data_IF_923282842202
#
_entry.id   IF_923282842202
#
_cell.length_a   1.000
_cell.length_b   1.000
_cell.length_c   1.000
_cell.angle_alpha   90.00
_cell.angle_beta   90.00
_cell.angle_gamma   90.00
#
_symmetry.space_group_name_H-M   'P 1'
#
loop_
_entity.id
_entity.type
_entity.pdbx_description
1 polymer ?
#
# COMPACT_ATOMS: atom_id res chain seq x y z
N UNK A 1 -14.00 59.88 30.48
CA UNK A 1 -15.02 59.66 29.15
C UNK A 1 -14.25 58.70 28.51
N UNK A 2 -14.62 57.35 29.17
CA UNK A 2 -14.29 56.14 28.57
C UNK A 2 -14.93 56.41 26.84
N UNK A 3 -14.01 55.78 25.65
CA UNK A 3 -14.06 55.41 24.35
C UNK A 3 -13.65 53.96 24.47
N UNK A 4 -14.69 53.25 24.69
CA UNK A 4 -14.61 51.50 24.81
C UNK A 4 -15.10 51.40 22.50
N UNK A 5 -13.92 51.00 22.59
CA UNK A 5 -14.16 50.52 20.62
C UNK A 5 -14.80 49.05 20.70
N UNK A 6 -15.59 49.61 19.80
CA UNK A 6 -16.73 47.85 19.77
C UNK A 6 -16.25 47.41 18.93
N UNK A 7 -15.39 46.46 18.70
CA UNK A 7 -14.76 45.61 18.09
C UNK A 7 -16.12 44.49 17.68
N UNK A 8 -17.05 45.15 16.42
CA UNK A 8 -17.27 44.06 15.57
C UNK A 8 -16.68 43.14 15.26
N UNK A 9 -16.54 42.03 15.80
CA UNK A 9 -16.41 40.42 15.26
C UNK A 9 -17.37 40.26 13.94
N UNK A 10 -16.84 40.52 13.15
CA UNK A 10 -17.49 40.17 11.86
C UNK A 10 -17.12 38.31 11.79
N UNK A 11 -18.52 37.81 12.07
CA UNK A 11 -18.76 36.67 11.88
C UNK A 11 -19.25 36.09 10.48
N UNK A 12 -18.04 36.04 9.85
CA UNK A 12 -18.17 35.27 8.25
C UNK A 12 -19.10 34.80 8.70
N UNK A 13 -20.45 34.71 7.84
CA UNK A 13 -21.20 33.43 8.39
C UNK A 13 -21.26 32.59 7.16
N UNK A 14 -19.80 31.66 7.52
CA UNK A 14 -19.59 30.60 6.30
C UNK A 14 -20.57 30.10 6.22
N UNK A 15 -21.31 29.30 4.79
CA UNK A 15 -22.96 28.98 4.50
C UNK A 15 -22.02 27.07 5.32
N UNK A 16 -22.85 26.42 6.09
CA UNK A 16 -22.27 25.14 6.12
C UNK A 16 -22.31 24.58 5.01
N UNK A 17 -21.68 24.15 4.04
CA UNK A 17 -21.63 23.37 3.07
C UNK A 17 -22.61 22.08 3.00
N UNK A 18 -23.74 22.39 2.19
CA UNK A 18 -24.29 20.76 2.05
C UNK A 18 -23.49 19.67 1.71
N UNK A 19 -23.67 18.67 1.92
CA UNK A 19 -22.97 17.23 1.74
C UNK A 19 -22.20 17.33 0.80
N UNK A 20 -21.01 17.39 0.56
CA UNK A 20 -20.48 17.31 -1.35
C UNK A 20 -20.49 16.84 -1.87
N UNK A 21 -20.76 16.74 -3.00
CA UNK A 21 -21.06 15.66 -3.81
C UNK A 21 -19.84 15.89 -4.68
N UNK A 22 -19.33 14.16 -4.35
CA UNK A 22 -17.95 13.94 -4.77
C UNK A 22 -18.31 12.87 -6.08
N UNK A 23 -17.61 13.31 -7.05
CA UNK A 23 -17.28 12.38 -8.40
C UNK A 23 -16.56 11.63 -8.27
N UNK A 24 -16.45 10.16 -8.09
CA UNK A 24 -15.21 9.15 -8.97
C UNK A 24 -15.10 9.09 -10.01
N UNK A 25 -14.16 9.83 -10.67
CA UNK A 25 -13.88 10.16 -12.46
C UNK A 25 -13.13 8.96 -12.44
N UNK A 26 -12.23 8.28 -11.65
CA UNK A 26 -11.74 7.20 -12.16
C UNK A 26 -11.35 6.63 -11.58
N UNK A 27 -10.75 4.98 -11.64
CA UNK A 27 -10.08 3.77 -10.70
C UNK A 27 -9.66 2.96 -10.82
N UNK A 28 -8.46 2.22 -10.44
CA UNK A 28 -7.98 1.27 -10.97
C UNK A 28 -7.18 0.22 -9.80
N UNK A 29 -6.69 -0.76 -9.66
CA UNK A 29 -6.26 -1.43 -8.43
C UNK A 29 -5.90 -2.95 -9.23
N UNK A 30 -4.87 -3.40 -8.31
CA UNK A 30 -4.40 -4.40 -8.70
C UNK A 30 -4.71 -5.31 -7.26
N UNK A 31 -5.41 -6.48 -7.45
CA UNK A 31 -6.55 -7.46 -6.42
C UNK A 31 -5.55 -8.60 -6.64
N UNK A 32 -6.08 -9.63 -5.93
CA UNK A 32 -5.71 -11.08 -6.10
C UNK A 32 -6.42 -11.69 -7.27
N UNK A 33 -5.25 -12.46 -8.40
CA UNK A 33 -5.89 -12.97 -9.49
C UNK A 33 -6.55 -11.83 -10.04
N UNK A 34 -6.12 -10.31 -10.07
CA UNK A 34 -6.66 -9.65 -11.45
C UNK A 34 -5.73 -8.32 -10.96
N UNK A 35 -4.91 -8.11 -12.04
CA UNK A 35 -4.01 -7.08 -12.63
C UNK A 35 -4.80 -5.89 -13.26
N UNK A 36 -6.27 -6.42 -13.45
CA UNK A 36 -6.75 -5.24 -13.75
C UNK A 36 -8.13 -4.73 -13.11
N UNK A 37 -9.06 -4.22 -13.42
CA UNK A 37 -10.86 -3.76 -12.71
C UNK A 37 -11.57 -4.82 -13.61
N UNK A 38 -10.79 -5.09 -15.15
CA UNK A 38 -12.12 -5.71 -15.77
C UNK A 38 -11.57 -6.83 -15.68
N UNK A 39 -10.52 -7.52 -15.17
CA UNK A 39 -10.06 -8.76 -14.50
C UNK A 39 -11.15 -9.28 -13.13
N UNK A 40 -10.91 -8.07 -12.43
CA UNK A 40 -11.74 -8.21 -11.38
C UNK A 40 -13.16 -8.19 -11.60
N UNK A 41 -13.54 -7.96 -12.38
CA UNK A 41 -14.82 -7.62 -12.82
C UNK A 41 -15.63 -8.49 -12.81
N UNK A 42 -14.68 -9.77 -14.09
CA UNK A 42 -14.88 -10.86 -14.55
C UNK A 42 -14.57 -11.74 -13.87
N UNK A 43 -13.76 -11.65 -12.57
CA UNK A 43 -13.88 -12.66 -11.08
C UNK A 43 -15.16 -12.46 -10.38
N UNK A 44 -15.50 -11.70 -10.48
CA UNK A 44 -17.00 -11.43 -9.57
C UNK A 44 -17.98 -11.96 -10.44
N UNK A 45 -18.36 -12.12 -11.60
CA UNK A 45 -19.41 -12.30 -12.49
C UNK A 45 -18.86 -14.11 -11.93
N UNK A 46 -17.54 -14.55 -12.73
CA UNK A 46 -17.83 -15.64 -12.58
C UNK A 46 -17.88 -16.67 -10.60
N UNK A 47 -17.37 -15.69 -9.74
CA UNK A 47 -17.42 -15.78 -8.89
C UNK A 47 -16.42 -16.91 -7.89
N UNK A 48 -15.16 -16.12 -8.94
CA UNK A 48 -13.95 -17.06 -9.10
C UNK A 48 -13.19 -16.82 -7.75
N UNK A 49 -12.78 -17.72 -6.96
CA UNK A 49 -11.89 -17.64 -5.34
C UNK A 49 -10.66 -17.67 -5.73
N UNK A 50 -10.04 -16.36 -5.23
CA UNK A 50 -8.63 -16.06 -5.58
C UNK A 50 -7.82 -16.50 -4.25
N UNK A 51 -8.19 -16.96 -3.74
CA UNK A 51 -7.30 -17.56 -2.23
C UNK A 51 -6.19 -18.77 -2.83
N UNK A 52 -4.95 -18.43 -2.21
CA UNK A 52 -4.10 -19.44 -2.48
C UNK A 52 -3.81 -19.85 -1.44
N UNK A 53 -2.65 -21.19 -1.62
CA UNK A 53 -1.34 -21.49 -0.76
C UNK A 53 -0.43 -20.33 -0.55
N UNK A 54 -0.25 -19.61 0.45
CA UNK A 54 1.01 -18.94 0.80
C UNK A 54 2.43 -19.53 0.52
N UNK A 55 3.64 -19.71 -0.33
CA UNK A 55 4.48 -20.57 -0.68
C UNK A 55 5.67 -20.09 0.10
N UNK A 56 6.79 -20.89 -0.40
CA UNK A 56 8.11 -20.19 0.20
C UNK A 56 8.61 -18.41 -0.45
N UNK A 57 7.94 -18.52 -1.33
CA UNK A 57 8.15 -16.83 -1.50
C UNK A 57 7.71 -15.59 -1.02
N UNK A 58 6.68 -16.34 0.44
CA UNK A 58 6.50 -15.17 0.84
C UNK A 58 6.73 -15.67 2.82
N UNK A 59 7.61 -16.75 2.70
CA UNK A 59 8.38 -17.02 3.74
C UNK A 59 9.51 -17.56 4.01
N UNK A 60 10.30 -16.75 4.92
CA UNK A 60 11.40 -17.34 4.83
C UNK A 60 11.67 -18.68 6.12
N UNK A 61 11.00 -19.34 6.66
CA UNK A 61 11.05 -20.65 6.74
C UNK A 61 9.94 -21.54 6.24
N UNK A 62 10.10 -22.59 5.74
CA UNK A 62 9.48 -23.81 5.27
C UNK A 62 7.51 -23.22 6.19
N UNK A 63 6.79 -22.44 5.40
CA UNK A 63 5.36 -22.64 5.89
C UNK A 63 4.64 -23.64 6.53
N UNK A 64 5.34 -24.93 5.61
CA UNK A 64 4.63 -26.05 6.27
C UNK A 64 4.80 -26.26 8.16
N UNK A 65 6.37 -26.17 8.38
CA UNK A 65 6.87 -25.63 9.95
C UNK A 65 6.27 -24.57 10.84
N UNK A 66 5.70 -23.74 9.80
CA UNK A 66 5.23 -21.95 10.15
C UNK A 66 4.03 -22.52 10.76
N UNK A 67 2.66 -23.58 10.31
CA UNK A 67 1.55 -23.51 10.66
C UNK A 67 1.26 -24.95 11.10
N UNK A 68 0.19 -24.49 12.35
CA UNK A 68 -0.37 -25.88 12.80
C UNK A 68 -1.74 -25.55 13.20
N UNK A 69 -2.33 -26.43 13.31
CA UNK A 69 -3.87 -26.74 13.65
C UNK A 69 -4.20 -25.88 14.76
N UNK A 70 -4.70 -25.42 15.13
CA UNK A 70 -5.24 -24.41 16.27
C UNK A 70 -4.34 -23.83 17.16
N UNK A 71 -4.30 -23.01 17.87
CA UNK A 71 -3.17 -22.32 18.78
C UNK A 71 -1.82 -22.28 19.22
N UNK A 72 -0.72 -22.17 18.56
CA UNK A 72 0.27 -22.35 19.21
C UNK A 72 1.46 -20.85 19.09
N UNK A 73 1.72 -20.73 20.18
CA UNK A 73 3.26 -19.47 20.11
C UNK A 73 3.85 -19.79 19.14
N UNK A 74 4.45 -18.75 18.20
CA UNK A 74 5.02 -18.62 17.20
C UNK A 74 4.71 -19.50 15.44
N UNK A 75 2.84 -19.99 15.84
CA UNK A 75 2.73 -20.97 14.45
C UNK A 75 1.80 -19.80 14.33
N UNK A 76 1.44 -19.92 12.32
CA UNK A 76 0.00 -19.24 12.32
C UNK A 76 -1.10 -20.38 12.04
N UNK A 77 -2.17 -20.12 12.01
CA UNK A 77 -3.14 -21.47 11.91
C UNK A 77 -3.71 -21.37 10.63
N UNK A 78 -3.22 -21.09 9.82
CA UNK A 78 -3.91 -21.19 8.07
C UNK A 78 -2.72 -20.21 7.55
N UNK A 79 -2.64 -21.41 6.11
CA UNK A 79 -1.67 -20.96 5.09
C UNK A 79 -1.92 -20.26 3.59
N UNK A 80 -3.71 -20.09 3.81
CA UNK A 80 -4.76 -19.74 3.02
C UNK A 80 -4.47 -17.98 2.83
N UNK A 81 -4.09 -17.24 1.61
CA UNK A 81 -3.96 -16.12 1.31
C UNK A 81 -4.42 -15.49 0.47
N UNK A 82 -4.94 -14.13 0.12
CA UNK A 82 -5.01 -13.53 -1.29
C UNK A 82 -4.28 -12.72 -1.70
N UNK A 83 -3.26 -13.02 -2.47
CA UNK A 83 -1.81 -12.61 -2.41
C UNK A 83 -2.30 -12.18 -4.40
N UNK A 84 -1.33 -10.92 -4.42
CA UNK A 84 -1.06 -10.27 -6.08
C UNK A 84 -0.15 -11.48 -6.39
N UNK A 85 -0.74 -10.94 -7.96
CA UNK A 85 0.60 -11.89 -8.88
C UNK A 85 1.98 -11.26 -8.40
N UNK A 86 2.45 -12.62 -9.09
CA UNK A 86 4.17 -12.16 -8.27
C UNK A 86 4.84 -11.19 -9.66
N UNK A 87 4.36 -11.82 -10.93
CA UNK A 87 4.94 -11.27 -12.32
C UNK A 87 4.55 -9.95 -12.73
N UNK A 88 3.37 -9.17 -12.04
CA UNK A 88 2.82 -7.89 -12.29
C UNK A 88 4.10 -6.91 -13.37
N UNK A 89 3.33 -6.78 -14.46
CA UNK A 89 3.73 -5.72 -15.09
C UNK A 89 4.06 -4.33 -15.05
N UNK A 90 4.44 -3.51 -13.85
CA UNK A 90 4.40 -2.27 -13.03
C UNK A 90 4.57 -1.55 -14.65
N UNK A 91 3.81 -0.97 -15.04
CA UNK A 91 3.84 0.48 -15.47
C UNK A 91 3.99 1.79 -15.13
N UNK A 92 5.22 2.29 -14.92
CA UNK A 92 5.50 3.73 -14.48
C UNK A 92 5.71 5.14 -15.87
N UNK A 93 5.79 4.88 -16.94
CA UNK A 93 5.74 5.51 -17.69
C UNK A 93 4.92 6.94 -17.74
N UNK A 94 5.78 8.06 -18.16
CA UNK A 94 5.04 9.48 -17.71
C UNK A 94 5.45 9.93 -15.93
N UNK A 95 5.66 9.10 -15.10
CA UNK A 95 6.32 9.32 -13.86
C UNK A 95 7.50 9.95 -14.13
N UNK A 96 7.85 11.11 -13.27
CA UNK A 96 8.67 12.08 -13.35
C UNK A 96 10.26 11.42 -12.64
N UNK A 97 10.46 10.22 -12.52
CA UNK A 97 11.06 9.30 -11.59
C UNK A 97 12.33 8.66 -12.19
N UNK A 98 13.37 8.58 -11.53
CA UNK A 98 14.41 7.62 -11.75
C UNK A 98 13.83 6.20 -12.18
N UNK A 99 14.84 5.33 -12.85
CA UNK A 99 14.23 4.56 -13.18
C UNK A 99 15.37 3.31 -12.03
N UNK A 100 16.28 3.40 -11.60
CA UNK A 100 17.03 2.70 -10.60
C UNK A 100 16.23 3.16 -9.30
N UNK A 101 15.95 3.97 -9.12
CA UNK A 101 15.11 4.73 -7.96
C UNK A 101 13.72 3.46 -7.79
N UNK A 102 13.00 2.93 -8.87
CA UNK A 102 11.65 2.46 -8.99
C UNK A 102 12.07 0.64 -8.86
N UNK A 103 13.32 0.35 -9.34
CA UNK A 103 14.09 -0.78 -8.94
C UNK A 103 14.33 -1.02 -8.17
N UNK A 104 14.33 -0.03 -6.83
CA UNK A 104 14.98 -0.23 -5.80
C UNK A 104 14.07 -0.01 -4.86
N UNK A 105 12.72 0.46 -5.06
CA UNK A 105 11.95 0.75 -3.89
C UNK A 105 10.82 -0.92 -3.49
N UNK A 106 10.56 -0.50 -2.54
CA UNK A 106 9.82 -2.16 -2.09
C UNK A 106 8.73 -2.20 -3.10
N UNK A 107 7.88 -3.13 -2.96
CA UNK A 107 6.95 -3.56 -3.94
C UNK A 107 5.74 -2.70 -3.24
N UNK A 108 5.49 -2.43 -1.97
CA UNK A 108 4.59 -1.47 -1.19
C UNK A 108 4.32 -0.71 -1.73
N UNK A 109 4.96 0.17 -3.02
CA UNK A 109 5.50 1.43 -3.65
C UNK A 109 5.17 1.70 -4.96
N UNK A 110 5.78 0.28 -5.21
CA UNK A 110 5.40 -0.05 -6.90
C UNK A 110 4.34 -0.22 -7.10
N UNK A 111 3.37 -1.04 -6.41
CA UNK A 111 1.71 -0.68 -6.23
C UNK A 111 1.03 0.09 -6.19
N UNK A 112 1.31 1.14 -5.67
CA UNK A 112 0.66 2.55 -5.23
C UNK A 112 0.69 3.31 -6.35
N UNK A 113 2.40 3.11 -6.77
CA UNK A 113 2.38 4.30 -8.04
C UNK A 113 2.23 3.89 -9.25
N UNK A 114 2.13 1.95 -9.63
CA UNK A 114 1.34 1.99 -10.89
C UNK A 114 -0.58 2.18 -10.35
N UNK A 115 -0.89 2.09 -9.48
CA UNK A 115 -2.14 1.65 -9.60
C UNK A 115 -2.78 3.06 -9.28
N UNK A 116 -2.11 3.94 -8.97
CA UNK A 116 -2.39 5.70 -8.69
C UNK A 116 -2.23 6.43 -10.38
N UNK A 117 -1.02 5.75 -10.66
CA UNK A 117 -0.50 6.41 -12.23
C UNK A 117 -2.12 5.24 -13.29
N UNK A 118 -2.52 4.57 -13.16
CA UNK A 118 -3.58 4.09 -14.14
C UNK A 118 -4.63 4.88 -13.85
N UNK A 119 -4.62 5.06 -12.68
CA UNK A 119 -6.60 5.81 -12.36
C UNK A 119 -6.10 7.04 -12.67
N UNK A 120 -5.20 7.79 -12.47
CA UNK A 120 -4.82 9.44 -12.65
C UNK A 120 -5.24 9.47 -14.60
N UNK A 121 -3.98 8.54 -15.74
CA UNK A 121 -3.91 8.76 -16.61
C UNK A 121 -5.03 8.26 -17.26
N UNK A 122 -5.95 6.81 -16.78
CA UNK A 122 -7.44 7.08 -17.66
C UNK A 122 -8.33 8.15 -17.15
N UNK A 123 -8.33 9.00 -16.33
CA UNK A 123 -8.74 10.36 -16.04
C UNK A 123 -8.76 11.31 -16.95
N UNK A 124 -9.99 12.69 -17.30
CA UNK A 124 -9.15 13.68 -17.78
C UNK A 124 -8.32 14.39 -16.88
N UNK A 125 -7.40 14.50 -17.30
CA UNK A 125 -6.13 15.18 -16.21
C UNK A 125 -5.21 16.34 -16.79
N UNK A 126 -5.59 16.83 -18.17
CA UNK A 126 -4.69 17.45 -18.76
C UNK A 126 -4.58 19.27 -18.47
N UNK A 127 -5.70 19.42 -17.66
CA UNK A 127 -6.66 20.97 -16.97
C UNK A 127 -6.45 20.72 -15.31
N UNK A 128 -5.70 19.85 -14.81
CA UNK A 128 -5.58 19.57 -13.43
C UNK A 128 -4.63 20.49 -12.71
N UNK A 129 -5.18 21.12 -11.78
CA UNK A 129 -4.03 22.04 -10.78
C UNK A 129 -3.28 21.89 -9.81
N UNK A 130 -2.21 21.22 -9.90
CA UNK A 130 -1.21 19.83 -9.12
C UNK A 130 -1.40 20.25 -7.74
N UNK A 131 -1.22 22.15 -7.38
CA UNK A 131 -0.96 22.81 -6.46
C UNK A 131 -2.59 22.57 -5.46
N UNK A 132 -3.44 22.32 -6.18
CA UNK A 132 -4.74 21.71 -5.43
C UNK A 132 -5.27 20.81 -5.45
N UNK A 133 -4.37 20.01 -5.68
CA UNK A 133 -4.74 18.24 -5.48
C UNK A 133 -3.82 17.63 -4.59
N UNK A 134 -4.79 17.32 -4.22
CA UNK A 134 -4.29 15.95 -2.45
C UNK A 134 -4.07 14.48 -3.27
N UNK A 135 -3.14 13.82 -2.00
CA UNK A 135 -2.97 12.90 -2.19
C UNK A 135 -3.28 11.92 -0.93
N UNK A 136 -4.26 11.17 -0.64
CA UNK A 136 -4.45 10.23 0.37
C UNK A 136 -4.06 8.90 0.69
N UNK A 137 -3.05 8.92 0.98
CA UNK A 137 -2.49 7.30 1.12
C UNK A 137 -3.09 6.89 2.38
N UNK A 138 -3.71 5.50 2.25
CA UNK A 138 -3.30 4.44 3.29
C UNK A 138 -2.52 3.51 3.57
N UNK A 139 -1.84 3.76 4.38
CA UNK A 139 -0.59 2.11 4.22
C UNK A 139 -1.20 1.21 6.08
N UNK A 140 -1.29 -0.13 6.15
CA UNK A 140 -1.13 -0.89 7.29
C UNK A 140 0.79 -0.32 7.72
N UNK A 141 0.62 -0.02 8.95
CA UNK A 141 2.15 0.13 9.31
C UNK A 141 2.41 -1.76 10.36
N UNK A 142 3.47 -2.37 8.91
CA UNK A 142 3.46 -4.00 9.13
C UNK A 142 4.63 -3.92 8.72
N UNK A 143 5.69 -4.68 9.05
CA UNK A 143 6.77 -4.94 8.12
C UNK A 143 6.54 -5.21 6.43
N UNK A 144 7.28 -4.50 6.01
CA UNK A 144 7.38 -5.02 4.55
C UNK A 144 8.60 -5.93 4.49
N UNK A 145 8.26 -6.73 3.08
CA UNK A 145 9.52 -6.81 2.50
C UNK A 145 11.15 -6.38 2.81
N UNK A 146 11.51 -5.07 2.29
CA UNK A 146 12.68 -4.03 2.54
C UNK A 146 12.70 -4.01 3.80
N UNK A 147 11.92 -3.49 4.84
CA UNK A 147 11.95 -2.83 6.22
C UNK A 147 12.18 -5.01 7.11
N UNK A 148 11.88 -5.49 6.66
CA UNK A 148 12.73 -6.92 7.04
C UNK A 148 13.98 -7.44 6.90
N UNK A 149 13.82 -6.63 5.71
CA UNK A 149 15.79 -7.42 5.06
C UNK A 149 16.64 -6.45 5.66
N UNK A 150 16.11 -5.38 6.33
CA UNK A 150 16.90 -4.46 7.05
C UNK A 150 16.95 -4.53 8.31
N UNK A 151 16.08 -4.65 8.76
CA UNK A 151 16.01 -5.42 10.25
C UNK A 151 17.00 -6.49 10.66
N UNK A 152 16.98 -7.38 9.10
CA UNK A 152 17.90 -9.24 9.36
C UNK A 152 19.36 -8.53 9.46
N UNK A 153 19.47 -7.53 8.03
CA UNK A 153 21.15 -7.07 7.60
C UNK A 153 21.27 -6.17 9.36
N UNK A 154 20.74 -5.67 9.92
CA UNK A 154 21.32 -4.87 11.30
C UNK A 154 21.37 -5.46 12.17
N UNK A 155 20.28 -6.63 12.97
CA UNK A 155 19.60 -7.33 13.95
C UNK A 155 20.63 -8.54 14.01
N UNK A 156 20.39 -8.87 12.49
CA UNK A 156 21.16 -10.54 12.29
C UNK A 156 22.62 -10.55 12.62
N UNK A 157 23.12 -9.79 11.61
CA UNK A 157 24.97 -9.24 12.28
C UNK A 157 25.14 -9.09 13.05
N UNK A 158 24.57 -8.42 14.62
CA UNK A 158 24.92 -8.06 15.53
C UNK A 158 24.67 -9.27 16.73
N UNK A 159 23.61 -9.96 16.23
CA UNK A 159 22.85 -11.19 17.11
C UNK A 159 23.69 -12.28 16.59
N UNK A 160 24.55 -12.81 15.39
CA UNK A 160 25.89 -13.30 14.86
C UNK A 160 27.10 -13.30 15.66
N UNK A 161 27.47 -11.75 15.71
CA UNK A 161 28.38 -11.69 16.69
C UNK A 161 28.72 -11.89 18.11
N UNK A 162 27.27 -11.91 18.75
CA UNK A 162 26.85 -12.02 20.22
C UNK A 162 26.45 -13.13 20.34
N UNK A 163 26.23 -14.12 19.49
CA UNK A 163 25.52 -15.55 19.98
C UNK A 163 26.86 -16.66 19.61
N UNK A 164 27.66 -15.75 18.85
CA UNK A 164 28.80 -16.75 18.23
C UNK A 164 30.17 -16.50 17.93
N UNK A 165 30.87 -15.18 17.87
CA UNK A 165 31.41 -14.62 17.97
C UNK A 165 32.30 -14.18 19.50
N UNK A 166 31.73 -14.71 20.50
CA UNK A 166 31.60 -14.57 21.96
C UNK A 166 32.92 -15.30 22.65
N UNK A 167 33.47 -16.34 21.67
CA UNK A 167 34.24 -17.66 22.25
C UNK A 167 35.51 -17.32 21.46
N UNK A 168 36.02 -16.43 20.83
CA UNK A 168 37.16 -16.26 20.97
C UNK A 168 38.13 -15.09 21.69
#
# INVERSE_FOLDING_TARGET
>A
MNKESHVKTIRHNIPKPGPYNIAIVSMAGLLPGADTLDTFWSNLVHKRDACQESGKDRWRVDPTEMTTEGSRPDKAVSRVACLLNQDIDYCFDNLDLDQDLLSDLDPLHRIVLHAGREAFYSARHESIDRKRTGVILAAIALPTDASSLIAEKILGSYLEKRLFDSTA
#
